data_IF_202361358366
#
_entry.id   IF_202361358366
#
_cell.length_a   1.000
_cell.length_b   1.000
_cell.length_c   1.000
_cell.angle_alpha   90.00
_cell.angle_beta   90.00
_cell.angle_gamma   90.00
#
_symmetry.space_group_name_H-M   'P 1'
#
loop_
_entity.id
_entity.type
_entity.pdbx_description
1 polymer ?
#
# COMPACT_ATOMS: atom_id res chain seq x y z
N UNK A 1 -37.32 17.75 -29.33
CA UNK A 1 -36.38 18.90 -29.77
C UNK A 1 -36.97 19.58 -31.07
N UNK A 2 -36.14 20.60 -31.12
CA UNK A 2 -36.51 21.75 -32.75
C UNK A 2 -35.56 20.98 -34.04
N UNK A 3 -36.21 21.13 -34.69
CA UNK A 3 -35.20 20.84 -35.84
C UNK A 3 -34.13 20.97 -36.51
N UNK A 4 -33.76 22.34 -36.27
CA UNK A 4 -32.35 23.23 -36.26
C UNK A 4 -31.40 22.43 -34.96
N UNK A 5 -32.13 22.09 -34.21
CA UNK A 5 -30.84 21.38 -32.99
C UNK A 5 -30.72 20.15 -33.54
N UNK A 6 -31.44 19.75 -34.05
CA UNK A 6 -31.60 17.96 -34.31
C UNK A 6 -30.71 18.06 -35.44
N UNK A 7 -30.37 19.00 -36.81
CA UNK A 7 -29.81 19.24 -37.65
C UNK A 7 -27.89 19.29 -36.82
N UNK A 8 -27.84 20.16 -35.81
CA UNK A 8 -26.67 20.50 -36.07
C UNK A 8 -25.74 19.29 -34.75
N UNK A 9 -26.72 18.51 -34.28
CA UNK A 9 -26.34 17.49 -33.59
C UNK A 9 -25.65 16.07 -33.99
N UNK A 10 -26.57 15.89 -35.07
CA UNK A 10 -26.61 14.78 -35.94
C UNK A 10 -25.36 13.74 -36.15
N UNK A 11 -24.11 14.59 -36.19
CA UNK A 11 -23.06 14.15 -36.88
C UNK A 11 -22.73 13.77 -35.04
N UNK A 12 -22.78 14.38 -33.98
CA UNK A 12 -22.45 14.00 -32.81
C UNK A 12 -23.28 12.45 -32.46
N UNK A 13 -24.19 12.16 -32.51
CA UNK A 13 -25.24 11.05 -32.69
C UNK A 13 -24.70 10.24 -33.65
N UNK A 14 -24.09 10.27 -34.55
CA UNK A 14 -23.41 9.15 -35.70
C UNK A 14 -22.22 8.67 -35.18
N UNK A 15 -21.47 9.33 -34.20
CA UNK A 15 -20.21 8.93 -33.83
C UNK A 15 -20.54 8.76 -32.15
N UNK A 16 -21.23 8.66 -31.56
CA UNK A 16 -21.55 7.77 -30.58
C UNK A 16 -21.13 9.43 -29.26
N UNK A 17 -21.02 10.26 -29.89
CA UNK A 17 -20.35 11.90 -28.57
C UNK A 17 -21.69 12.16 -27.93
N UNK A 18 -22.96 11.72 -28.21
CA UNK A 18 -23.87 12.62 -27.33
C UNK A 18 -24.34 12.20 -26.01
N UNK A 19 -24.80 12.86 -24.90
CA UNK A 19 -25.06 12.04 -23.84
C UNK A 19 -26.12 11.75 -23.84
N UNK A 20 -26.38 10.60 -22.95
CA UNK A 20 -27.86 9.79 -23.09
C UNK A 20 -28.90 10.69 -22.89
N UNK A 21 -28.95 11.35 -21.99
CA UNK A 21 -30.38 12.59 -22.04
C UNK A 21 -31.13 13.04 -23.84
N UNK A 22 -29.53 13.43 -24.69
CA UNK A 22 -29.93 13.97 -25.98
C UNK A 22 -29.97 12.64 -26.71
N UNK A 23 -29.52 11.70 -26.65
CA UNK A 23 -29.63 10.48 -27.23
C UNK A 23 -31.27 10.25 -27.57
N UNK A 24 -31.79 10.53 -26.11
CA UNK A 24 -33.26 9.95 -26.29
C UNK A 24 -34.06 10.90 -26.59
N UNK A 25 -33.56 12.15 -26.55
CA UNK A 25 -34.52 13.45 -27.13
C UNK A 25 -34.01 13.60 -29.03
N UNK A 26 -33.18 13.44 -29.01
CA UNK A 26 -32.59 13.37 -31.14
C UNK A 26 -33.62 12.25 -31.49
N UNK A 27 -33.58 10.45 -31.32
CA UNK A 27 -34.12 9.48 -31.50
C UNK A 27 -35.85 9.85 -31.13
N UNK A 28 -36.45 10.26 -30.35
CA UNK A 28 -38.01 10.40 -29.99
C UNK A 28 -38.01 11.90 -31.10
N UNK A 29 -37.13 13.24 -31.38
CA UNK A 29 -37.42 13.64 -32.81
C UNK A 29 -37.43 13.21 -34.10
N UNK A 30 -36.57 12.24 -34.28
CA UNK A 30 -36.25 11.60 -35.50
C UNK A 30 -37.68 10.51 -36.20
N UNK A 31 -38.52 10.31 -34.65
CA UNK A 31 -39.64 9.44 -34.42
C UNK A 31 -40.92 10.36 -35.07
N UNK A 32 -40.59 11.83 -34.61
CA UNK A 32 -41.78 12.30 -35.23
C UNK A 32 -41.90 13.66 -36.19
N UNK A 33 -40.37 13.69 -36.66
CA UNK A 33 -40.12 14.54 -37.67
C UNK A 33 -39.36 13.64 -39.12
N UNK A 34 -40.21 13.39 -39.79
CA UNK A 34 -40.46 12.92 -41.43
C UNK A 34 -38.84 13.81 -42.07
N UNK A 35 -38.92 14.68 -41.95
CA UNK A 35 -38.32 15.78 -42.93
C UNK A 35 -36.47 15.71 -42.37
N UNK A 36 -36.43 15.05 -40.93
CA UNK A 36 -35.20 14.84 -39.88
C UNK A 36 -34.91 13.61 -40.19
N UNK A 37 -35.73 12.72 -40.11
CA UNK A 37 -35.69 11.12 -40.13
C UNK A 37 -34.79 11.45 -41.64
N UNK A 38 -35.65 11.80 -43.17
CA UNK A 38 -34.81 11.43 -44.26
C UNK A 38 -33.51 12.42 -44.27
N UNK A 39 -33.20 13.37 -44.06
CA UNK A 39 -32.09 13.75 -43.97
C UNK A 39 -30.68 13.06 -43.33
N UNK A 40 -31.47 12.54 -42.14
CA UNK A 40 -30.38 11.66 -41.38
C UNK A 40 -29.84 10.57 -42.28
N UNK A 41 -31.29 9.90 -42.67
CA UNK A 41 -30.63 8.44 -43.25
C UNK A 41 -29.76 8.98 -44.83
N UNK A 42 -29.60 10.29 -45.24
CA UNK A 42 -29.08 11.00 -46.40
C UNK A 42 -27.30 10.65 -46.04
N UNK A 43 -27.13 11.53 -44.71
CA UNK A 43 -25.62 11.62 -44.20
C UNK A 43 -26.00 10.29 -43.99
N UNK A 44 -26.07 9.71 -43.03
CA UNK A 44 -25.61 8.09 -42.86
C UNK A 44 -24.92 7.41 -44.00
N UNK A 45 -25.78 7.55 -44.88
CA UNK A 45 -25.60 6.34 -46.14
C UNK A 45 -24.29 7.19 -46.78
N UNK A 46 -23.81 8.44 -46.70
CA UNK A 46 -22.55 8.84 -47.34
C UNK A 46 -21.65 8.70 -46.13
N UNK A 47 -22.14 8.89 -45.10
CA UNK A 47 -20.64 8.48 -43.73
C UNK A 47 -20.55 7.05 -43.80
N UNK A 48 -21.41 5.98 -44.35
CA UNK A 48 -21.30 4.38 -44.33
C UNK A 48 -20.25 3.88 -45.63
N UNK A 49 -20.73 4.79 -47.06
CA UNK A 49 -19.73 4.55 -48.13
C UNK A 49 -18.37 4.88 -48.05
N UNK A 50 -18.44 6.44 -47.33
CA UNK A 50 -16.75 6.84 -46.84
C UNK A 50 -16.35 6.18 -45.82
N UNK A 51 -16.89 5.08 -45.06
CA UNK A 51 -16.38 3.66 -44.39
C UNK A 51 -15.71 2.75 -44.89
N UNK A 52 -16.45 1.95 -45.71
CA UNK A 52 -16.35 1.27 -46.63
C UNK A 52 -14.94 2.08 -47.79
N UNK A 53 -14.63 3.00 -48.03
CA UNK A 53 -13.35 3.76 -48.95
C UNK A 53 -12.14 3.52 -48.25
N UNK A 54 -12.07 3.41 -46.98
CA UNK A 54 -11.18 3.11 -45.85
C UNK A 54 -10.07 2.81 -46.77
N UNK A 55 -8.96 3.10 -47.10
CA UNK A 55 -7.93 2.30 -47.79
C UNK A 55 -7.26 1.75 -46.74
N UNK A 56 -7.08 0.32 -46.98
CA UNK A 56 -6.45 -0.62 -46.49
C UNK A 56 -5.36 -0.15 -45.33
N UNK A 57 -5.15 0.42 -44.67
CA UNK A 57 -3.87 1.01 -43.90
C UNK A 57 -3.00 -1.04 -43.53
N UNK A 58 -2.34 -0.73 -44.43
CA UNK A 58 -1.53 -1.85 -44.60
C UNK A 58 -0.85 -1.92 -43.31
N UNK A 59 -1.33 -3.00 -41.78
CA UNK A 59 -1.09 -3.16 -40.51
C UNK A 59 0.25 -3.42 -40.90
N UNK A 60 0.67 -2.86 -41.54
CA UNK A 60 2.52 -3.58 -41.26
C UNK A 60 3.13 -2.05 -40.88
N UNK A 61 3.34 -2.36 -40.04
CA UNK A 61 3.89 -2.51 -38.47
C UNK A 61 3.52 -2.75 -37.34
N UNK A 62 2.14 -2.25 -37.17
CA UNK A 62 2.11 -1.76 -35.58
C UNK A 62 2.13 -2.88 -34.75
N UNK A 63 2.49 -4.24 -35.31
CA UNK A 63 2.98 -5.63 -34.94
C UNK A 63 4.80 -4.77 -33.88
N UNK A 64 5.29 -4.40 -35.00
CA UNK A 64 6.55 -4.10 -34.56
C UNK A 64 6.97 -2.60 -33.47
N UNK A 65 5.72 -1.72 -33.94
CA UNK A 65 5.45 -0.62 -33.07
C UNK A 65 5.02 -0.53 -31.39
N UNK A 66 3.58 -1.55 -31.35
CA UNK A 66 3.77 -2.40 -30.16
C UNK A 66 4.87 -3.04 -29.48
N UNK A 67 5.41 -4.32 -29.77
CA UNK A 67 6.82 -4.70 -29.66
C UNK A 67 7.32 -3.76 -28.44
N UNK A 68 8.18 -2.94 -29.56
CA UNK A 68 9.21 -1.60 -28.98
C UNK A 68 8.34 -1.57 -28.03
N UNK A 69 6.98 -0.90 -27.54
CA UNK A 69 6.77 0.07 -26.68
C UNK A 69 6.29 -1.04 -25.37
N UNK A 70 6.30 -2.70 -25.54
CA UNK A 70 5.93 -3.44 -24.59
C UNK A 70 7.14 -3.70 -23.81
N UNK A 71 8.23 -3.95 -25.03
CA UNK A 71 10.00 -3.76 -24.37
C UNK A 71 9.84 -2.97 -23.60
N UNK A 72 9.47 -1.87 -23.47
CA UNK A 72 10.27 -0.46 -22.75
C UNK A 72 9.54 -0.63 -21.56
N UNK A 73 8.66 -0.99 -21.54
CA UNK A 73 7.30 -0.97 -20.28
C UNK A 73 8.07 -1.80 -19.04
N UNK A 74 8.31 -3.28 -20.28
CA UNK A 74 8.89 -4.25 -19.27
C UNK A 74 10.21 -4.11 -18.68
N UNK A 75 11.27 -3.19 -19.62
CA UNK A 75 12.70 -3.27 -18.82
C UNK A 75 12.10 -1.80 -17.62
N UNK A 76 11.35 -1.03 -17.52
CA UNK A 76 10.64 0.05 -16.33
C UNK A 76 10.42 -0.71 -15.24
N UNK A 77 9.33 -1.91 -15.28
CA UNK A 77 8.78 -2.57 -14.50
C UNK A 77 9.42 -3.22 -13.45
N UNK A 78 10.57 -3.86 -14.27
CA UNK A 78 11.92 -4.67 -13.65
C UNK A 78 12.48 -4.12 -12.79
N UNK A 79 13.03 -2.64 -13.20
CA UNK A 79 14.22 -1.82 -12.34
C UNK A 79 13.29 -1.17 -11.26
N UNK A 80 11.78 -1.10 -11.67
CA UNK A 80 11.32 -0.67 -10.08
C UNK A 80 10.83 -1.44 -8.71
N UNK A 81 11.03 -2.69 -9.85
CA UNK A 81 10.93 -3.77 -8.76
C UNK A 81 12.06 -4.40 -7.91
N UNK A 82 13.16 -4.67 -8.57
CA UNK A 82 14.67 -4.44 -7.73
C UNK A 82 15.09 -3.68 -7.00
N UNK A 83 14.26 -2.31 -7.40
CA UNK A 83 14.45 -0.97 -6.38
C UNK A 83 13.89 -0.81 -4.87
N UNK A 84 12.88 -1.68 -4.98
CA UNK A 84 12.10 -1.90 -3.67
C UNK A 84 12.02 -2.77 -3.91
N UNK A 85 12.80 -3.98 -3.46
CA UNK A 85 13.25 -5.58 -3.05
C UNK A 85 14.21 -5.22 -2.16
N UNK A 86 14.77 -4.83 -2.86
CA UNK A 86 16.96 -4.45 -2.19
C UNK A 86 16.76 -3.77 -0.70
N UNK A 87 15.95 -2.43 -0.71
CA UNK A 87 15.80 -1.93 0.64
C UNK A 87 15.28 -2.69 2.06
N UNK A 88 14.12 -3.12 1.43
CA UNK A 88 14.04 -4.54 2.00
C UNK A 88 14.31 -5.55 2.85
N UNK A 89 15.14 -6.15 2.23
CA UNK A 89 15.79 -7.05 2.87
C UNK A 89 17.51 -6.63 3.86
N UNK A 90 17.72 -5.61 3.65
CA UNK A 90 18.87 -4.83 4.11
C UNK A 90 18.24 -4.47 5.76
N UNK A 91 17.09 -4.05 5.62
CA UNK A 91 16.26 -3.17 6.41
C UNK A 91 15.93 -4.31 7.80
N UNK A 92 15.37 -5.81 7.55
CA UNK A 92 15.35 -6.71 8.15
C UNK A 92 16.45 -7.39 8.26
N UNK A 93 17.51 -7.34 8.05
CA UNK A 93 18.78 -7.38 8.36
C UNK A 93 19.49 -7.14 9.43
N UNK A 94 19.38 -5.56 9.57
CA UNK A 94 19.87 -4.73 10.39
C UNK A 94 18.84 -4.61 11.48
N UNK A 95 17.71 -5.25 11.44
CA UNK A 95 16.97 -4.74 12.60
C UNK A 95 17.05 -6.39 13.46
N UNK A 96 17.26 -7.75 12.72
CA UNK A 96 17.45 -8.80 13.66
C UNK A 96 18.92 -9.11 14.32
N UNK A 97 19.89 -8.31 13.91
CA UNK A 97 20.76 -8.23 14.28
C UNK A 97 20.91 -7.19 15.56
N UNK A 98 19.89 -6.39 15.54
CA UNK A 98 19.95 -5.80 16.87
C UNK A 98 19.82 -6.21 17.69
N UNK A 99 18.13 -6.83 17.90
CA UNK A 99 17.67 -7.66 18.76
C UNK A 99 18.92 -8.94 18.74
N UNK A 100 19.22 -9.68 18.03
CA UNK A 100 20.40 -10.66 18.64
C UNK A 100 21.72 -9.75 19.23
N UNK A 101 21.96 -8.45 19.22
CA UNK A 101 23.00 -7.85 20.11
C UNK A 101 22.43 -7.42 21.38
N UNK A 102 20.79 -6.96 21.08
CA UNK A 102 20.19 -6.85 22.78
C UNK A 102 19.81 -7.64 23.73
N UNK A 103 19.56 -8.81 22.87
CA UNK A 103 19.34 -10.38 23.55
C UNK A 103 20.88 -10.92 24.74
N UNK A 104 21.91 -10.50 23.70
CA UNK A 104 22.99 -10.86 24.19
C UNK A 104 23.27 -9.88 25.21
N UNK A 105 23.69 -8.72 25.09
CA UNK A 105 24.11 -8.04 26.11
C UNK A 105 23.04 -8.13 27.71
N UNK A 106 21.16 -8.39 27.69
CA UNK A 106 21.15 -8.55 28.40
C UNK A 106 21.33 -9.77 28.90
N UNK A 107 21.68 -10.97 28.58
CA UNK A 107 22.19 -11.87 29.40
C UNK A 107 23.75 -12.01 29.96
N UNK A 108 24.32 -11.44 29.21
CA UNK A 108 25.70 -10.57 29.37
C UNK A 108 25.65 -10.43 31.16
N UNK A 109 24.77 -9.65 31.06
CA UNK A 109 24.55 -8.83 32.57
C UNK A 109 23.70 -9.62 33.36
N UNK A 110 22.99 -10.28 33.10
CA UNK A 110 22.47 -11.45 33.87
C UNK A 110 23.20 -12.52 34.64
N UNK A 111 24.09 -12.89 33.59
CA UNK A 111 25.29 -13.71 34.23
C UNK A 111 26.49 -13.01 34.94
N UNK A 112 26.73 -11.74 34.85
CA UNK A 112 28.32 -10.54 35.56
C UNK A 112 26.98 -10.89 36.61
N UNK A 113 25.56 -10.57 37.23
CA UNK A 113 25.35 -10.11 38.17
C UNK A 113 24.96 -11.14 39.48
N UNK A 114 24.89 -12.28 38.39
CA UNK A 114 24.80 -14.06 39.01
C UNK A 114 26.07 -13.99 39.25
N UNK A 115 27.32 -14.39 38.59
CA UNK A 115 28.25 -14.45 38.95
C UNK A 115 29.07 -13.39 39.92
N UNK A 116 28.39 -12.17 40.08
CA UNK A 116 29.12 -11.32 41.09
C UNK A 116 28.25 -11.56 42.27
N UNK A 117 27.38 -12.43 42.24
CA UNK A 117 26.55 -12.67 43.75
C UNK A 117 26.96 -14.23 44.41
N UNK A 118 27.10 -15.13 43.72
CA UNK A 118 27.97 -16.36 43.56
C UNK A 118 29.01 -16.08 44.44
N UNK A 119 30.07 -15.04 43.54
CA UNK A 119 31.37 -15.21 43.82
C UNK A 119 31.37 -14.32 45.36
N UNK A 120 30.55 -13.63 45.93
CA UNK A 120 30.47 -13.09 47.14
C UNK A 120 29.41 -13.65 48.28
N UNK A 121 29.21 -14.80 47.94
CA UNK A 121 28.13 -15.32 48.65
C UNK A 121 27.96 -15.27 50.31
N UNK A 122 29.14 -15.91 50.38
CA UNK A 122 29.44 -16.22 51.92
C UNK A 122 29.54 -14.98 52.37
N UNK A 123 30.39 -13.53 51.96
CA UNK A 123 29.99 -11.83 52.78
C UNK A 123 28.63 -11.34 53.02
N UNK A 124 27.95 -12.02 51.84
CA UNK A 124 26.47 -11.60 51.72
C UNK A 124 26.16 -12.42 52.96
N UNK A 125 25.85 -13.50 52.79
CA UNK A 125 25.44 -14.27 54.29
C UNK A 125 26.31 -14.19 55.70
N UNK A 126 26.87 -13.75 55.76
CA UNK A 126 27.73 -13.29 56.75
C UNK A 126 27.26 -11.95 57.19
N UNK A 127 26.97 -10.62 56.60
CA UNK A 127 26.42 -9.57 56.38
C UNK A 127 24.74 -9.63 56.48
N UNK A 128 24.07 -10.92 56.54
CA UNK A 128 22.87 -10.98 56.33
C UNK A 128 22.53 -11.53 58.43
N UNK A 129 23.86 -12.48 58.71
CA UNK A 129 23.77 -13.05 59.93
C UNK A 129 24.07 -11.99 60.87
N UNK A 130 24.82 -11.20 60.83
CA UNK A 130 25.07 -9.68 61.54
C UNK A 130 23.50 -9.35 61.70
N UNK A 131 22.90 -8.73 60.41
CA UNK A 131 21.90 -7.89 61.18
C UNK A 131 21.16 -8.81 61.70
N UNK A 132 20.76 -10.36 61.33
CA UNK A 132 19.65 -11.07 62.36
C UNK A 132 20.05 -11.11 63.84
N UNK A 133 21.69 -10.75 64.13
CA UNK A 133 21.97 -11.00 65.56
C UNK A 133 21.90 -9.40 66.40
N UNK A 134 22.27 -8.40 65.43
CA UNK A 134 21.69 -6.96 65.95
C UNK A 134 20.42 -7.18 66.36
N UNK A 135 19.17 -7.48 65.53
CA UNK A 135 17.81 -7.63 65.85
C UNK A 135 17.61 -8.50 67.19
N UNK A 136 17.95 -9.57 67.14
CA UNK A 136 18.11 -10.36 68.48
C UNK A 136 18.96 -9.45 69.64
N UNK A 137 19.97 -9.09 70.08
CA UNK A 137 20.17 -7.89 70.75
C UNK A 137 18.90 -6.72 71.06
N UNK A 138 18.72 -5.98 70.07
CA UNK A 138 17.65 -5.04 70.25
C UNK A 138 16.13 -5.66 70.53
N UNK A 139 16.28 -6.89 70.85
CA UNK A 139 14.77 -7.28 71.26
C UNK A 139 15.44 -8.02 72.69
N UNK A 140 16.60 -8.33 72.99
CA UNK A 140 16.59 -8.76 74.29
C UNK A 140 16.63 -7.43 75.76
N UNK A 141 17.34 -6.69 74.93
CA UNK A 141 17.16 -5.35 75.37
C UNK A 141 15.56 -4.72 75.58
N UNK A 142 15.13 -5.26 74.51
CA UNK A 142 13.58 -4.51 75.31
C UNK A 142 12.75 -5.51 76.15
N UNK A 143 13.24 -6.39 76.42
CA UNK A 143 12.85 -7.68 76.97
C UNK A 143 13.64 -7.28 78.70
N UNK A 144 14.81 -7.12 78.35
CA UNK A 144 15.38 -6.70 80.25
C UNK A 144 14.86 -5.49 80.74
N UNK A 145 14.41 -4.46 79.65
CA UNK A 145 13.60 -2.95 80.11
C UNK A 145 12.23 -3.40 80.95
N UNK A 146 11.70 -4.55 80.21
CA UNK A 146 10.80 -5.04 80.82
C UNK A 146 10.63 -5.62 82.00
N UNK A 147 11.34 -6.49 82.21
CA UNK A 147 11.45 -6.93 84.04
C UNK A 147 12.19 -6.20 84.62
N UNK A 148 12.60 -5.02 84.31
CA UNK A 148 12.78 -3.99 85.33
C UNK A 148 11.48 -3.15 85.80
N UNK A 149 10.05 -2.90 85.05
CA UNK A 149 9.53 -2.56 85.35
C UNK A 149 7.76 -3.00 85.90
#
# INVERSE_FOLDING_TARGET
>A
MRCGKTKRIMHQYYYNDLSAKEKVGFESHLNMCAVCNKEFGKVTAVLDELKHERMPIKIKPLNVYMAGVYEKIDKKKKLVDFLLLKPLISATAAVSLLIIISIGVYQYKLYEENSFIADNYEIIKDMEMLDKMDMLINLDALESMKEIS
#
